data_IF_283868091792
#
_entry.id   IF_283868091792
#
_cell.length_a   1.000
_cell.length_b   1.000
_cell.length_c   1.000
_cell.angle_alpha   90.00
_cell.angle_beta   90.00
_cell.angle_gamma   90.00
#
_symmetry.space_group_name_H-M   'P 1'
#
loop_
_entity.id
_entity.type
_entity.pdbx_description
1 polymer ?
#
# COMPACT_ATOMS: atom_id res chain seq x y z
N UNK A 1 -0.26 -5.52 -11.65
CA UNK A 1 -1.60 -4.54 -11.88
C UNK A 1 -2.06 -4.16 -10.73
N UNK A 2 -2.70 -3.17 -10.59
CA UNK A 2 -3.70 -2.11 -9.69
C UNK A 2 -5.16 -2.93 -8.98
N UNK A 3 -4.91 -4.00 -8.50
CA UNK A 3 -5.72 -4.22 -7.70
C UNK A 3 -6.85 -3.50 -6.68
N UNK A 4 -8.01 -3.67 -6.52
CA UNK A 4 -9.06 -2.61 -5.46
C UNK A 4 -8.69 -3.04 -4.07
N UNK A 5 -9.06 -4.67 -3.86
CA UNK A 5 -8.29 -5.24 -2.68
C UNK A 5 -7.46 -4.96 -2.06
N UNK A 6 -6.17 -4.38 -2.69
CA UNK A 6 -5.13 -4.01 -2.17
C UNK A 6 -5.25 -2.54 -1.25
N UNK A 7 -5.72 -1.60 -2.22
CA UNK A 7 -6.06 -0.31 -1.53
C UNK A 7 -7.05 -0.47 -0.08
N UNK A 8 -7.97 -1.53 -0.51
CA UNK A 8 -8.88 -1.81 1.08
C UNK A 8 -8.52 -1.93 2.04
N UNK A 9 -7.24 -3.22 2.14
CA UNK A 9 -6.97 -3.69 3.10
C UNK A 9 -5.53 -2.80 3.87
N UNK A 10 -5.26 -2.41 2.93
CA UNK A 10 -4.06 -0.94 3.34
C UNK A 10 -5.02 -0.20 3.94
N UNK A 11 -6.26 0.66 3.24
CA UNK A 11 -6.52 1.70 4.33
C UNK A 11 -6.73 1.06 5.28
N UNK A 12 -7.73 -0.29 5.56
CA UNK A 12 -8.38 -1.20 6.79
C UNK A 12 -6.71 -1.21 8.03
N UNK A 13 -5.71 -0.93 7.25
CA UNK A 13 -4.70 -1.75 8.34
C UNK A 13 -4.15 -0.64 9.16
N UNK A 14 -3.82 0.80 7.89
CA UNK A 14 -3.31 1.79 8.38
C UNK A 14 -4.08 3.43 8.62
N UNK A 15 -5.19 3.00 8.34
CA UNK A 15 -6.54 4.29 8.60
C UNK A 15 -7.52 3.87 9.05
N UNK A 16 -7.78 2.84 9.66
CA UNK A 16 -8.91 2.57 10.94
C UNK A 16 -8.72 3.71 11.98
N UNK A 17 -9.97 3.28 12.73
CA UNK A 17 -10.09 4.22 14.06
C UNK A 17 -9.11 4.55 14.78
N UNK A 18 -8.60 3.83 14.95
CA UNK A 18 -7.17 4.29 15.37
C UNK A 18 -6.21 5.49 14.97
N UNK A 19 -6.09 5.32 13.85
CA UNK A 19 -4.96 5.95 13.39
C UNK A 19 -5.31 7.64 13.64
N UNK A 20 -4.28 8.36 13.85
CA UNK A 20 -4.40 10.05 13.39
C UNK A 20 -5.43 10.72 12.62
N UNK A 21 -6.05 11.43 12.71
CA UNK A 21 -7.13 11.94 12.11
C UNK A 21 -6.61 12.67 10.48
N UNK A 22 -5.40 13.06 10.89
CA UNK A 22 -5.10 13.89 9.60
C UNK A 22 -4.14 12.98 8.92
N UNK A 23 -3.24 11.59 9.53
CA UNK A 23 -3.13 11.11 8.54
C UNK A 23 -4.34 10.08 7.80
N UNK A 24 -5.06 10.36 8.49
CA UNK A 24 -6.45 9.35 8.14
C UNK A 24 -6.66 9.76 6.68
N UNK A 25 -6.52 11.28 6.75
CA UNK A 25 -7.22 12.37 5.73
C UNK A 25 -6.18 12.29 4.36
N UNK A 26 -4.73 12.06 4.74
CA UNK A 26 -3.62 12.31 3.91
C UNK A 26 -3.74 11.13 3.21
N UNK A 27 -4.00 9.81 3.80
CA UNK A 27 -3.89 8.59 3.13
C UNK A 27 -5.40 8.38 2.26
N UNK A 28 -6.26 9.13 2.49
CA UNK A 28 -7.52 8.51 1.93
C UNK A 28 -7.33 9.60 0.87
N UNK A 29 -6.66 11.21 0.93
CA UNK A 29 -5.74 12.02 -0.29
C UNK A 29 -5.27 11.20 -1.65
N UNK A 30 -4.43 10.91 -0.64
CA UNK A 30 -2.94 9.49 -1.45
C UNK A 30 -3.97 8.26 -2.59
N UNK A 31 -4.71 7.61 -1.53
CA UNK A 31 -5.46 6.42 -1.99
C UNK A 31 -4.59 5.61 -2.71
N UNK A 32 -4.90 5.86 -4.60
CA UNK A 32 -4.15 4.78 -5.33
C UNK A 32 -3.00 5.20 -4.93
N UNK A 33 -2.11 6.52 -4.94
CA UNK A 33 -1.09 6.53 -5.05
C UNK A 33 -0.12 7.17 -4.25
N UNK A 34 -0.66 6.26 -2.91
CA UNK A 34 0.25 5.55 -1.88
C UNK A 34 0.96 4.71 -2.04
N UNK A 35 1.02 3.60 -3.45
CA UNK A 35 1.68 2.95 -4.12
C UNK A 35 1.80 3.26 -5.55
N UNK A 36 1.27 4.52 -6.08
CA UNK A 36 1.17 4.70 -7.54
C UNK A 36 2.01 6.04 -7.39
N UNK A 37 2.61 6.71 -9.10
CA UNK A 37 2.88 7.78 -9.11
C UNK A 37 1.96 8.26 -9.88
N UNK A 38 1.34 9.61 -8.99
CA UNK A 38 0.19 11.05 -9.91
C UNK A 38 0.72 10.97 -11.33
N UNK A 39 0.18 10.83 -12.00
CA UNK A 39 0.03 11.61 -13.55
C UNK A 39 0.64 10.52 -14.39
N UNK A 40 0.97 9.33 -13.85
CA UNK A 40 1.40 8.26 -14.67
C UNK A 40 0.44 6.93 -14.71
N UNK A 41 0.19 6.31 -15.54
CA UNK A 41 -0.45 4.96 -15.59
C UNK A 41 0.12 4.02 -14.56
N UNK A 42 -0.98 3.28 -13.77
CA UNK A 42 -0.88 3.07 -12.33
C UNK A 42 0.08 1.56 -12.85
N UNK A 43 -0.48 0.96 -14.19
CA UNK A 43 0.54 -0.22 -14.52
C UNK A 43 1.94 -0.24 -14.63
N UNK A 44 1.98 1.17 -15.55
CA UNK A 44 3.57 1.58 -15.88
C UNK A 44 4.64 2.42 -14.84
N UNK A 45 3.76 2.69 -13.36
CA UNK A 45 4.43 3.61 -12.82
C UNK A 45 4.11 3.23 -11.60
N UNK A 46 4.87 2.75 -10.34
CA UNK A 46 5.25 2.26 -9.14
C UNK A 46 5.54 3.25 -8.36
N UNK A 47 5.52 3.63 -7.80
CA UNK A 47 6.07 4.71 -6.36
C UNK A 47 7.03 3.35 -5.92
N UNK A 48 8.35 4.10 -5.36
CA UNK A 48 9.29 3.38 -4.29
C UNK A 48 8.22 2.13 -3.22
N UNK A 49 7.10 2.97 -2.76
CA UNK A 49 6.49 1.97 -1.84
C UNK A 49 5.91 0.79 -2.35
N UNK A 50 5.34 0.81 -3.76
CA UNK A 50 4.18 0.22 -4.69
C UNK A 50 5.67 -0.90 -4.81
N UNK A 51 6.27 -0.63 -5.86
CA UNK A 51 7.72 -1.35 -6.43
C UNK A 51 7.72 -2.20 -5.09
N UNK A 52 8.57 -1.93 -3.92
CA UNK A 52 8.51 -2.65 -2.49
C UNK A 52 7.41 -3.78 -2.14
N UNK A 53 6.27 -3.05 -2.53
CA UNK A 53 5.09 -4.18 -2.46
C UNK A 53 4.99 -4.76 -3.31
N UNK A 54 5.12 -5.01 -4.62
CA UNK A 54 5.30 -5.30 -6.01
C UNK A 54 6.08 -6.79 -5.47
N UNK A 55 7.42 -6.79 -4.83
CA UNK A 55 7.97 -7.75 -4.75
C UNK A 55 7.37 -9.25 -3.79
N UNK A 56 6.81 -8.66 -2.89
CA UNK A 56 6.31 -9.66 -2.34
C UNK A 56 4.48 -9.68 -2.69
N UNK A 57 4.32 -8.87 -3.50
CA UNK A 57 2.53 -8.87 -3.74
C UNK A 57 2.20 -8.48 -5.78
N UNK A 58 1.98 -10.05 -6.24
CA UNK A 58 1.53 -10.00 -7.48
C UNK A 58 -0.05 -9.98 -7.48
N UNK A 59 -0.63 -9.21 -8.04
CA UNK A 59 -2.01 -9.19 -8.73
C UNK A 59 -2.51 -10.09 -8.60
N UNK A 60 -1.70 -11.04 -9.68
CA UNK A 60 -1.74 -12.41 -10.44
C UNK A 60 -2.20 -13.32 -9.53
N UNK A 61 -1.69 -13.24 -8.24
CA UNK A 61 -1.85 -14.61 -6.92
C UNK A 61 -3.53 -14.08 -6.60
N UNK A 62 -3.91 -12.47 -6.93
CA UNK A 62 -5.22 -12.41 -6.23
C UNK A 62 -6.60 -12.27 -7.45
N UNK A 63 -6.85 -13.02 -8.37
CA UNK A 63 -7.94 -12.84 -8.63
C UNK A 63 -9.25 -12.76 -7.41
N UNK A 64 -10.19 -12.58 -9.04
CA UNK A 64 -11.69 -12.14 -8.13
C UNK A 64 -12.32 -13.26 -7.13
N UNK A 65 -12.00 -14.18 -7.84
CA UNK A 65 -12.72 -15.66 -7.19
C UNK A 65 -11.71 -16.08 -6.37
N UNK A 66 -10.62 -15.79 -5.98
CA UNK A 66 -9.77 -16.63 -4.91
C UNK A 66 -9.85 -15.58 -4.04
N UNK A 67 -10.37 -13.66 -3.89
CA UNK A 67 -10.49 -13.23 -2.89
C UNK A 67 -11.97 -13.67 -2.19
N UNK A 68 -12.92 -13.97 -2.94
CA UNK A 68 -14.32 -14.47 -2.94
C UNK A 68 -14.41 -15.73 -1.96
N UNK A 69 -13.81 -16.22 -2.39
CA UNK A 69 -13.81 -18.21 -1.97
C UNK A 69 -12.99 -18.04 -0.62
N UNK A 70 -11.56 -17.10 -0.88
CA UNK A 70 -10.69 -17.01 0.22
C UNK A 70 -10.62 -16.06 1.15
N UNK A 71 -11.25 -15.38 1.02
CA UNK A 71 -11.27 -13.78 1.51
C UNK A 71 -10.80 -13.75 2.60
N UNK A 72 -10.53 -14.62 4.32
CA UNK A 72 -9.30 -14.57 5.02
C UNK A 72 -7.93 -14.94 4.93
N UNK A 73 -8.00 -15.56 4.38
CA UNK A 73 -6.30 -16.25 3.45
C UNK A 73 -6.09 -14.89 2.15
N UNK A 74 -6.26 -14.67 1.48
CA UNK A 74 -6.30 -13.54 0.84
C UNK A 74 -5.68 -11.88 1.48
N UNK A 75 -6.55 -11.98 2.87
CA UNK A 75 -6.21 -10.74 3.65
C UNK A 75 -5.15 -11.02 4.54
N UNK A 76 -4.77 -11.85 4.92
CA UNK A 76 -3.67 -12.18 5.45
C UNK A 76 -2.56 -12.38 4.36
N UNK A 77 -2.22 -12.67 3.38
CA UNK A 77 -0.83 -12.86 2.59
C UNK A 77 -1.07 -11.66 2.08
N UNK A 78 -2.21 -10.33 1.90
CA UNK A 78 -1.78 -9.07 1.35
C UNK A 78 -1.32 -8.05 2.37
N UNK A 79 -1.82 -8.47 3.90
CA UNK A 79 -1.33 -7.97 5.07
C UNK A 79 0.31 -8.17 5.26
N UNK A 80 0.58 -9.57 4.91
CA UNK A 80 2.20 -10.05 5.32
C UNK A 80 3.03 -9.20 3.90
N UNK A 81 2.83 -9.18 2.90
CA UNK A 81 3.14 -8.36 1.80
C UNK A 81 3.42 -6.78 2.49
N UNK A 82 2.45 -6.48 2.43
CA UNK A 82 2.39 -4.93 3.18
C UNK A 82 3.60 -4.98 4.90
N UNK A 83 3.46 -5.78 5.25
CA UNK A 83 4.60 -5.90 6.66
C UNK A 83 6.04 -5.51 5.70
N UNK A 84 6.15 -7.07 5.15
CA UNK A 84 7.87 -6.92 4.10
C UNK A 84 7.79 -6.10 3.37
N UNK A 85 6.88 -4.92 2.80
CA UNK A 85 7.27 -3.90 2.16
C UNK A 85 7.82 -3.21 3.40
N UNK A 86 6.90 -2.92 4.63
CA UNK A 86 7.28 -1.71 5.30
C UNK A 86 8.70 -2.16 6.05
N UNK A 87 9.36 -2.98 5.67
CA UNK A 87 10.76 -3.17 6.11
C UNK A 87 11.67 -2.89 5.16
N UNK A 88 11.42 -2.50 3.74
CA UNK A 88 12.01 -1.57 3.00
C UNK A 88 12.47 -0.32 3.24
N UNK A 89 13.42 0.04 2.95
CA UNK A 89 14.06 1.66 3.19
C UNK A 89 13.21 2.16 1.98
N UNK A 90 12.59 3.34 2.14
CA UNK A 90 12.43 4.67 1.52
C UNK A 90 13.69 5.50 1.06
N UNK A 91 14.02 6.29 -0.24
CA UNK A 91 14.94 7.04 -0.56
C UNK A 91 15.32 8.19 0.29
N UNK A 92 14.45 8.85 1.58
CA UNK A 92 14.86 9.29 2.23
C UNK A 92 15.61 8.35 3.22
N UNK A 93 15.96 7.54 3.35
CA UNK A 93 16.71 6.43 4.32
C UNK A 93 16.18 5.80 5.86
N UNK A 94 14.46 6.49 5.88
CA UNK A 94 13.66 5.39 6.90
C UNK A 94 12.47 4.69 6.05
N UNK A 95 12.51 3.54 6.74
CA UNK A 95 11.70 2.58 6.49
C UNK A 95 10.24 2.64 6.42
N UNK A 96 9.96 2.54 5.10
CA UNK A 96 7.73 2.67 4.86
C UNK A 96 7.11 2.72 6.34
N UNK A 97 7.58 1.40 7.02
CA UNK A 97 6.80 1.35 8.21
C UNK A 97 7.12 2.38 9.09
N UNK A 98 8.27 2.97 9.29
CA UNK A 98 8.62 4.31 10.04
C UNK A 98 7.52 5.17 9.85
N UNK A 99 7.59 5.73 8.70
CA UNK A 99 7.25 6.56 7.98
C UNK A 99 5.59 6.57 8.16
N UNK A 100 5.00 5.38 8.13
CA UNK A 100 3.57 4.93 8.59
C UNK A 100 3.22 5.16 9.84
N UNK A 101 4.07 4.79 10.86
CA UNK A 101 3.51 4.63 12.20
C UNK A 101 3.81 6.30 12.63
N UNK A 102 4.87 7.14 12.00
CA UNK A 102 5.13 8.87 12.21
C UNK A 102 3.92 9.48 11.48
N UNK A 103 2.59 8.67 10.85
CA UNK A 103 1.42 9.83 9.91
C UNK A 103 2.39 9.92 8.95
N UNK A 104 3.00 9.69 8.41
CA UNK A 104 3.89 10.13 6.91
C UNK A 104 2.93 9.02 6.09
N UNK A 105 3.15 9.76 4.42
CA UNK A 105 3.18 8.59 3.79
C UNK A 105 4.68 7.63 3.33
N UNK A 106 4.30 6.47 2.79
CA UNK A 106 5.92 5.98 2.96
C UNK A 106 6.07 6.12 1.70
N UNK A 107 6.14 6.45 0.43
CA UNK A 107 6.82 6.99 -0.56
C UNK A 107 7.06 8.43 -0.66
N UNK A 108 8.18 8.87 -1.25
CA UNK A 108 8.45 10.60 -1.26
C UNK A 108 8.00 10.86 -2.70
N UNK A 109 8.04 9.94 -3.65
CA UNK A 109 8.29 10.13 -5.20
C UNK A 109 7.25 9.55 -5.67
N UNK A 110 6.10 9.89 -4.59
CA UNK A 110 4.72 9.82 -5.33
C UNK A 110 3.97 10.84 -6.20
N UNK A 111 4.47 11.81 -6.08
CA UNK A 111 4.13 13.20 -7.20
C UNK A 111 3.04 14.05 -6.03
N UNK A 112 2.25 13.97 -4.89
CA UNK A 112 1.60 14.26 -4.06
C UNK A 112 1.70 15.67 -3.31
#
# INVERSE_FOLDING_TARGET
>A
MAISEFGKQWKSEYLGEKADKDFVKLGKKANCYVCHVKGEKKEEARNEYGKAVHEYLKAEDFPKEYIKDHPEEAKKKILEGFKKAAEHKSKDGKKFGEKIKANELPATDAGL
#
